data_IF_645413780838
#
_entry.id   IF_645413780838
#
_cell.length_a   1.000
_cell.length_b   1.000
_cell.length_c   1.000
_cell.angle_alpha   90.00
_cell.angle_beta   90.00
_cell.angle_gamma   90.00
#
_symmetry.space_group_name_H-M   'P 1'
#
loop_
_entity.id
_entity.type
_entity.pdbx_description
1 polymer ?
#
# COMPACT_ATOMS: atom_id res chain seq x y z
N UNK A 1 9.61 15.19 6.92
CA UNK A 1 8.86 14.51 7.57
C UNK A 1 9.87 13.42 8.11
N UNK A 2 9.24 13.28 9.11
CA UNK A 2 10.16 11.92 9.98
C UNK A 2 9.29 11.33 10.30
N UNK A 3 10.10 9.82 10.58
CA UNK A 3 9.48 8.44 10.79
C UNK A 3 10.29 8.21 12.01
N UNK A 4 9.63 7.64 13.47
CA UNK A 4 9.69 6.62 14.57
C UNK A 4 9.03 5.31 14.27
N UNK A 5 10.40 4.59 14.00
CA UNK A 5 9.80 2.95 13.63
C UNK A 5 10.38 1.76 14.80
N UNK A 6 9.32 1.17 15.30
CA UNK A 6 9.12 0.08 16.17
C UNK A 6 9.32 -1.07 15.47
N UNK A 7 10.30 -1.61 15.56
CA UNK A 7 9.96 -3.49 14.91
C UNK A 7 9.95 -4.26 16.22
N UNK A 8 8.58 -5.26 15.74
CA UNK A 8 8.43 -6.94 16.72
C UNK A 8 8.74 -7.93 15.63
N UNK A 9 9.87 -8.82 15.94
CA UNK A 9 10.20 -10.05 14.80
C UNK A 9 8.97 -11.14 15.66
N UNK A 10 8.88 -12.05 14.21
CA UNK A 10 8.25 -13.48 15.01
C UNK A 10 7.04 -13.39 13.99
N UNK A 11 6.66 -15.04 13.84
CA UNK A 11 5.25 -15.32 12.73
C UNK A 11 4.23 -15.19 13.77
N UNK A 12 4.04 -15.19 15.05
CA UNK A 12 3.30 -14.76 15.70
C UNK A 12 2.48 -13.56 16.05
N UNK A 13 3.84 -12.88 15.99
CA UNK A 13 3.39 -11.16 16.16
C UNK A 13 3.29 -11.04 14.47
N UNK A 14 3.76 -11.25 13.39
CA UNK A 14 3.19 -10.43 12.11
C UNK A 14 1.39 -11.11 11.74
N UNK A 15 0.93 -12.22 12.51
CA UNK A 15 -0.11 -12.81 11.93
C UNK A 15 -0.92 -12.24 13.16
N UNK A 16 -0.50 -11.87 14.10
CA UNK A 16 -2.05 -11.15 15.28
C UNK A 16 -1.65 -9.13 14.68
N UNK A 17 -0.50 -9.27 14.38
CA UNK A 17 -0.24 -7.69 13.49
C UNK A 17 -1.14 -7.28 12.49
N UNK A 18 -0.90 -8.46 11.04
CA UNK A 18 -2.11 -8.53 9.93
C UNK A 18 -3.58 -8.98 10.16
N UNK A 19 -4.10 -9.33 11.26
CA UNK A 19 -5.35 -9.34 11.62
C UNK A 19 -5.88 -7.82 12.18
N UNK A 20 -5.41 -7.18 13.20
CA UNK A 20 -5.44 -5.90 13.60
C UNK A 20 -5.57 -5.05 12.97
N UNK A 21 -4.27 -4.86 11.67
CA UNK A 21 -3.73 -4.10 10.83
C UNK A 21 -5.33 -3.85 9.73
N UNK A 22 -5.68 -5.01 9.67
CA UNK A 22 -6.86 -5.41 8.81
C UNK A 22 -8.04 -4.67 9.56
N UNK A 23 -8.39 -5.24 10.75
CA UNK A 23 -10.00 -4.93 11.24
C UNK A 23 -9.64 -3.12 11.23
N UNK A 24 -8.28 -2.67 11.27
CA UNK A 24 -8.13 -1.27 11.51
C UNK A 24 -8.75 -0.36 10.23
N UNK A 25 -8.32 -0.91 9.27
CA UNK A 25 -7.98 -0.51 7.88
C UNK A 25 -9.78 -0.81 7.02
N UNK A 26 -10.38 -1.96 7.51
CA UNK A 26 -11.37 -2.50 6.75
C UNK A 26 -12.73 -1.45 6.50
N UNK A 27 -12.96 -0.96 7.79
CA UNK A 27 -14.15 0.08 7.64
C UNK A 27 -13.95 1.26 6.61
N UNK A 28 -12.92 1.61 7.24
CA UNK A 28 -12.28 2.72 5.99
C UNK A 28 -12.53 2.42 4.42
N UNK A 29 -12.08 1.64 4.40
CA UNK A 29 -11.39 0.98 2.97
C UNK A 29 -13.20 0.63 2.26
N UNK A 30 -14.02 -0.25 3.01
CA UNK A 30 -15.50 -0.29 3.18
C UNK A 30 -16.04 0.93 2.42
N UNK A 31 -16.24 1.73 3.45
CA UNK A 31 -16.86 3.20 3.42
C UNK A 31 -16.02 3.83 1.60
N UNK A 32 -15.08 3.70 1.76
CA UNK A 32 -14.67 4.42 0.49
C UNK A 32 -15.22 4.11 -0.49
N UNK A 33 -14.87 2.87 -0.92
CA UNK A 33 -14.72 2.36 -1.81
C UNK A 33 -16.84 2.26 -2.16
N UNK A 34 -17.84 2.19 -1.58
CA UNK A 34 -19.08 2.32 -1.69
C UNK A 34 -19.34 3.72 -2.21
N UNK A 35 -18.31 4.75 -2.37
CA UNK A 35 -18.74 5.81 -3.28
C UNK A 35 -18.16 6.01 -4.28
N UNK A 36 -17.61 5.02 -5.14
CA UNK A 36 -16.54 4.85 -5.97
C UNK A 36 -17.19 3.77 -7.38
N UNK A 37 -16.89 4.49 -8.35
CA UNK A 37 -17.91 3.68 -9.64
C UNK A 37 -16.33 2.59 -9.79
N UNK A 38 -16.83 1.33 -10.26
CA UNK A 38 -15.66 0.13 -10.92
C UNK A 38 -15.24 0.56 -12.51
N UNK A 39 -13.93 0.58 -12.76
CA UNK A 39 -13.30 0.13 -14.02
C UNK A 39 -12.53 -0.93 -14.11
N UNK A 40 -12.42 -2.01 -14.97
CA UNK A 40 -11.75 -2.51 -15.08
C UNK A 40 -11.24 -2.80 -16.78
N UNK A 41 -9.64 -2.71 -16.12
CA UNK A 41 -9.00 -2.56 -17.48
C UNK A 41 -8.03 -4.03 -17.29
N UNK A 42 -7.50 -4.69 -18.89
CA UNK A 42 -7.33 -6.05 -19.07
C UNK A 42 -6.16 -5.62 -19.83
N UNK A 43 -5.14 -6.05 -18.96
CA UNK A 43 -3.18 -5.81 -19.77
C UNK A 43 -2.80 -7.10 -20.80
N UNK A 44 -2.82 -6.99 -21.81
CA UNK A 44 -2.88 -8.35 -22.50
C UNK A 44 -1.42 -8.73 -22.54
N UNK A 45 -1.26 -9.87 -21.81
CA UNK A 45 0.42 -10.09 -22.17
C UNK A 45 1.13 -10.65 -23.13
N UNK A 46 2.05 -10.41 -24.19
CA UNK A 46 2.76 -11.13 -25.24
C UNK A 46 2.77 -12.33 -25.62
N UNK A 47 3.60 -13.04 -23.94
CA UNK A 47 3.30 -14.42 -23.61
C UNK A 47 2.84 -14.54 -22.39
N UNK A 48 1.71 -15.41 -21.77
CA UNK A 48 1.42 -15.83 -21.18
C UNK A 48 0.29 -15.27 -20.67
N UNK A 49 0.01 -15.09 -19.39
CA UNK A 49 -1.38 -14.84 -18.20
C UNK A 49 -1.20 -12.98 -18.47
N UNK A 50 -2.12 -12.91 -18.55
CA UNK A 50 -2.82 -11.62 -18.70
C UNK A 50 -2.95 -10.69 -17.22
N UNK A 51 -2.72 -9.45 -17.41
CA UNK A 51 -3.49 -8.76 -15.97
C UNK A 51 -4.46 -7.98 -16.02
N UNK A 52 -5.41 -8.43 -14.98
CA UNK A 52 -6.66 -7.81 -15.07
C UNK A 52 -6.31 -6.65 -13.52
N UNK A 53 -6.55 -5.27 -13.93
CA UNK A 53 -6.57 -4.86 -13.43
C UNK A 53 -7.93 -3.79 -12.89
N UNK A 54 -8.20 -3.58 -11.80
CA UNK A 54 -10.06 -3.49 -11.45
C UNK A 54 -9.51 -1.72 -10.52
N UNK A 55 -10.44 -1.21 -10.60
CA UNK A 55 -9.91 0.41 -9.97
C UNK A 55 -11.05 0.70 -10.00
N UNK A 56 -10.91 1.56 -8.59
CA UNK A 56 -12.67 2.45 -7.84
C UNK A 56 -12.27 3.39 -7.91
N UNK A 57 -12.24 4.59 -8.03
CA UNK A 57 -12.42 5.67 -8.25
C UNK A 57 -13.68 6.64 -8.59
N UNK A 58 -13.68 7.88 -8.01
CA UNK A 58 -15.08 8.37 -7.93
C UNK A 58 -15.01 9.63 -9.59
N UNK A 59 -13.92 9.64 -10.52
CA UNK A 59 -13.92 9.79 -11.58
C UNK A 59 -13.07 8.85 -13.01
N UNK A 60 -13.19 8.76 -13.77
CA UNK A 60 -12.51 8.14 -14.76
C UNK A 60 -11.16 8.51 -15.09
N UNK A 61 -10.14 7.91 -14.82
CA UNK A 61 -8.99 8.04 -15.00
C UNK A 61 -8.73 8.43 -16.75
N UNK A 62 -8.48 9.68 -16.45
CA UNK A 62 -7.45 9.64 -18.13
C UNK A 62 -6.57 9.25 -18.40
N UNK A 63 -5.76 9.09 -19.49
CA UNK A 63 -4.78 8.58 -19.96
C UNK A 63 -3.63 9.08 -19.48
N UNK A 64 -3.27 10.32 -18.70
CA UNK A 64 -2.33 10.66 -18.31
C UNK A 64 -1.95 10.27 -16.51
N UNK A 65 -3.40 10.17 -15.98
CA UNK A 65 -3.56 9.49 -15.06
C UNK A 65 -3.53 7.81 -14.52
N UNK A 66 -3.86 7.36 -15.43
CA UNK A 66 -4.04 6.03 -16.02
C UNK A 66 -2.36 5.69 -16.17
N UNK A 67 -1.62 6.28 -16.52
CA UNK A 67 -0.06 6.46 -16.75
C UNK A 67 0.57 6.21 -15.64
N UNK A 68 0.53 7.57 -14.68
CA UNK A 68 1.12 7.68 -13.87
C UNK A 68 0.81 6.89 -12.45
N UNK A 69 -0.79 5.95 -12.41
CA UNK A 69 -0.75 5.11 -11.93
C UNK A 69 0.09 3.46 -11.72
N UNK A 70 -0.18 3.51 -13.28
CA UNK A 70 1.05 2.06 -13.66
C UNK A 70 2.18 2.30 -12.81
N UNK A 71 2.67 3.60 -13.30
CA UNK A 71 4.12 3.89 -12.46
C UNK A 71 4.21 3.92 -10.88
N UNK A 72 3.28 4.59 -10.50
CA UNK A 72 3.02 4.18 -8.97
C UNK A 72 2.90 2.80 -8.58
N UNK A 73 2.18 1.67 -9.46
CA UNK A 73 2.09 0.44 -9.18
C UNK A 73 3.08 -0.28 -9.83
N UNK A 74 3.75 0.15 -10.23
CA UNK A 74 5.18 -0.34 -10.65
C UNK A 74 6.19 -0.14 -9.37
N UNK A 75 6.49 0.94 -9.10
CA UNK A 75 7.07 1.70 -7.94
C UNK A 75 6.78 0.88 -6.65
N UNK A 76 5.85 0.46 -6.45
CA UNK A 76 5.11 -0.05 -5.14
C UNK A 76 5.64 -1.57 -5.23
N UNK A 77 5.48 -2.50 -6.60
CA UNK A 77 5.55 -3.57 -6.76
C UNK A 77 7.35 -3.81 -6.24
N UNK A 78 8.24 -2.87 -6.70
CA UNK A 78 9.50 -2.74 -6.74
C UNK A 78 9.52 -2.35 -5.12
N UNK A 79 9.03 -1.60 -4.32
CA UNK A 79 9.31 -1.63 -2.79
C UNK A 79 9.12 -3.03 -1.86
N UNK A 80 8.04 -3.41 -2.73
CA UNK A 80 7.21 -4.88 -1.89
C UNK A 80 8.52 -6.01 -2.16
N UNK A 81 9.07 -5.81 -3.27
CA UNK A 81 10.05 -6.66 -3.42
C UNK A 81 11.38 -7.08 -3.21
N UNK A 82 11.94 -4.97 -2.78
CA UNK A 82 12.58 -4.92 -1.93
C UNK A 82 12.61 -5.11 0.06
N UNK A 83 11.57 -5.50 0.41
CA UNK A 83 10.98 -5.87 1.95
C UNK A 83 10.69 -7.31 1.96
N UNK A 84 10.81 -7.74 1.02
CA UNK A 84 10.50 -9.27 0.62
C UNK A 84 12.35 -10.03 1.21
N UNK A 85 13.41 -9.01 0.24
CA UNK A 85 14.44 -9.65 0.33
C UNK A 85 15.39 -9.10 1.37
N UNK A 86 14.91 -8.10 2.37
CA UNK A 86 15.65 -7.63 3.42
C UNK A 86 14.44 -7.10 4.38
N UNK A 87 13.96 -8.38 5.28
CA UNK A 87 12.44 -8.53 5.64
C UNK A 87 12.54 -7.73 7.29
N UNK A 88 13.60 -7.54 7.92
CA UNK A 88 14.20 -7.42 9.28
C UNK A 88 15.05 -6.08 9.51
N UNK A 89 15.07 -4.88 8.28
CA UNK A 89 16.49 -3.97 7.90
C UNK A 89 15.40 -2.83 8.18
N UNK A 90 15.37 -2.28 9.26
CA UNK A 90 14.72 -0.77 9.15
C UNK A 90 15.00 0.50 8.02
N UNK A 91 16.27 0.18 7.70
CA UNK A 91 16.97 1.26 7.22
C UNK A 91 16.23 1.10 5.40
N UNK A 92 15.87 -0.18 5.11
CA UNK A 92 14.78 -0.43 3.99
C UNK A 92 13.74 0.46 4.19
N UNK A 93 12.80 -0.23 5.35
CA UNK A 93 11.84 0.02 5.73
C UNK A 93 11.35 1.54 5.55
N UNK A 94 11.66 2.67 6.06
CA UNK A 94 12.06 4.33 6.42
C UNK A 94 11.94 4.72 4.61
N UNK A 95 12.14 4.33 3.91
CA UNK A 95 12.54 5.50 2.48
C UNK A 95 11.11 4.78 1.79
N UNK A 96 10.90 3.31 1.66
CA UNK A 96 9.44 2.58 1.31
C UNK A 96 8.33 3.18 1.58
N UNK A 97 8.51 3.47 3.18
CA UNK A 97 7.04 3.87 4.22
C UNK A 97 7.01 5.42 3.61
N UNK A 98 8.18 6.00 3.70
CA UNK A 98 8.26 7.36 3.18
C UNK A 98 7.65 7.59 2.01
N UNK A 99 7.79 6.83 1.10
CA UNK A 99 7.38 7.23 -0.23
C UNK A 99 5.93 6.28 -0.84
N UNK A 100 5.36 5.57 0.13
CA UNK A 100 3.98 5.19 0.34
C UNK A 100 3.16 6.37 1.01
N UNK A 101 3.48 7.08 1.86
CA UNK A 101 2.77 7.95 2.86
C UNK A 101 2.90 9.74 1.75
N UNK A 102 3.74 9.56 0.76
CA UNK A 102 3.84 11.00 0.22
C UNK A 102 2.47 11.14 -0.92
N UNK A 103 2.55 12.20 -1.10
CA UNK A 103 0.74 12.30 -1.86
C UNK A 103 1.42 12.31 -3.63
N UNK A 104 0.45 11.25 -4.06
CA UNK A 104 0.82 10.90 -5.51
C UNK A 104 -0.83 11.14 -6.25
N UNK A 105 -0.91 10.53 -8.16
CA UNK A 105 -2.05 10.92 -8.02
C UNK A 105 -2.91 12.36 -7.96
N UNK A 106 -1.95 13.08 -8.29
CA UNK A 106 -2.78 14.99 -7.45
C UNK A 106 -3.90 14.40 -6.33
N UNK A 107 -3.74 13.85 -5.59
CA UNK A 107 -4.33 13.55 -4.48
C UNK A 107 -5.46 12.62 -4.41
N UNK A 108 -5.53 12.04 -5.37
CA UNK A 108 -7.15 11.05 -5.71
C UNK A 108 -7.10 9.91 -4.42
N UNK A 109 -8.58 9.98 -4.17
CA UNK A 109 -9.20 8.76 -3.84
C UNK A 109 -9.54 7.66 -4.64
N UNK A 110 -8.83 6.29 -4.80
CA UNK A 110 -8.95 5.16 -5.08
C UNK A 110 -8.81 3.71 -4.23
N UNK A 111 -9.19 2.30 -5.01
CA UNK A 111 -8.61 1.71 -4.59
C UNK A 111 -8.70 0.89 -6.07
N UNK A 112 -7.80 -0.33 -5.72
CA UNK A 112 -7.57 -0.89 -6.79
C UNK A 112 -7.01 -2.71 -6.52
N UNK A 113 -7.10 -3.43 -7.31
CA UNK A 113 -7.03 -4.76 -7.28
C UNK A 113 -6.21 -5.15 -8.78
N UNK A 114 -4.90 -6.08 -8.61
CA UNK A 114 -4.41 -6.46 -9.72
C UNK A 114 -4.17 -7.75 -9.31
N UNK A 115 -4.67 -8.56 -10.73
CA UNK A 115 -5.07 -10.21 -10.65
C UNK A 115 -4.12 -10.28 -11.65
N UNK A 116 -3.31 -11.89 -11.79
CA UNK A 116 -3.01 -12.68 -12.54
C UNK A 116 -4.59 -13.11 -13.56
N UNK A 117 -4.33 -12.87 -14.79
CA UNK A 117 -5.95 -13.16 -15.61
C UNK A 117 -5.17 -14.68 -16.13
N UNK A 118 -5.39 -15.96 -16.06
CA UNK A 118 -5.10 -17.08 -16.51
C UNK A 118 -6.38 -17.73 -16.75
N UNK A 119 -5.83 -18.17 -18.15
CA UNK A 119 -6.86 -18.61 -18.79
C UNK A 119 -7.83 -20.06 -18.24
N UNK A 120 -9.21 -19.87 -18.74
CA UNK A 120 -10.21 -20.11 -17.91
C UNK A 120 -10.35 -20.49 -16.29
N UNK A 121 -9.55 -19.57 -15.62
CA UNK A 121 -9.89 -19.46 -14.10
C UNK A 121 -11.54 -18.56 -14.14
N UNK A 122 -11.86 -19.08 -13.29
CA UNK A 122 -13.26 -18.10 -12.23
C UNK A 122 -12.36 -16.82 -11.81
N UNK A 123 -13.21 -15.68 -11.96
CA UNK A 123 -12.77 -14.46 -11.38
C UNK A 123 -11.17 -14.38 -10.03
N UNK A 124 -10.07 -14.32 -11.00
CA UNK A 124 -9.31 -14.01 -10.58
C UNK A 124 -8.92 -13.66 -8.84
N UNK A 125 -8.14 -13.67 -8.38
CA UNK A 125 -7.47 -13.29 -6.57
C UNK A 125 -7.00 -12.35 -6.67
N UNK A 126 -7.08 -11.29 -6.08
CA UNK A 126 -6.07 -10.41 -6.11
C UNK A 126 -4.44 -11.05 -5.91
N UNK A 127 -3.94 -10.31 -6.90
CA UNK A 127 -2.15 -10.62 -5.80
C UNK A 127 -1.86 -9.31 -5.26
N UNK A 128 -2.65 -8.31 -5.60
CA UNK A 128 -1.77 -7.17 -4.86
C UNK A 128 -3.16 -6.35 -5.08
N UNK A 129 -3.53 -5.70 -3.97
CA UNK A 129 -4.24 -4.61 -3.58
C UNK A 129 -3.95 -2.91 -2.92
N UNK A 130 -4.44 -2.05 -3.57
CA UNK A 130 -4.14 -0.71 -2.90
C UNK A 130 -5.22 -0.33 -2.38
N UNK A 131 -5.20 0.82 -1.51
CA UNK A 131 -6.65 2.10 -1.70
C UNK A 131 -5.23 3.28 -1.18
N UNK A 132 -5.95 4.20 -2.01
CA UNK A 132 -5.17 5.51 -1.80
C UNK A 132 -6.15 6.61 -1.65
N UNK A 133 -5.96 7.64 -0.13
CA UNK A 133 -6.75 8.50 0.18
C UNK A 133 -5.85 9.93 0.09
N UNK A 134 -6.25 10.80 -0.02
CA UNK A 134 -5.59 12.23 -0.97
C UNK A 134 -4.56 12.03 -1.61
N UNK A 135 -4.03 10.65 -2.12
CA UNK A 135 -3.09 10.27 -2.93
C UNK A 135 -2.20 9.63 -1.95
N UNK A 136 -2.44 8.97 -1.10
CA UNK A 136 -1.86 8.64 -0.02
C UNK A 136 -1.56 7.41 -0.19
N UNK A 137 -0.95 5.83 -0.10
CA UNK A 137 -1.28 5.04 0.26
C UNK A 137 -1.80 4.82 1.93
N UNK A 138 -3.16 4.41 1.84
CA UNK A 138 -3.79 4.00 3.37
C UNK A 138 -4.04 2.45 3.80
N UNK A 139 -3.66 1.71 2.36
CA UNK A 139 -3.62 0.38 2.51
C UNK A 139 -2.79 -0.28 1.52
N UNK A 140 -1.52 -1.38 1.49
CA UNK A 140 -0.85 -2.04 0.49
C UNK A 140 -1.31 -3.50 0.90
N UNK A 141 -2.00 -4.25 0.23
CA UNK A 141 -1.93 -5.85 0.98
C UNK A 141 -1.44 -6.42 -0.28
N UNK A 142 -0.74 -7.83 0.15
CA UNK A 142 -0.52 -8.91 -0.68
C UNK A 142 -0.89 -10.22 0.09
N UNK A 143 -0.23 -11.00 -0.57
CA UNK A 143 -0.05 -12.96 0.26
C UNK A 143 0.90 -12.45 1.63
N UNK A 144 1.70 -11.33 1.64
CA UNK A 144 2.81 -12.13 2.11
C UNK A 144 3.35 -10.34 3.13
N UNK A 145 2.46 -9.62 2.79
CA UNK A 145 2.68 -8.39 3.18
C UNK A 145 0.81 -7.42 3.62
N UNK A 146 1.14 -6.67 4.64
CA UNK A 146 -0.35 -5.78 4.73
C UNK A 146 0.25 -4.77 5.36
N UNK A 147 0.12 -3.61 4.97
CA UNK A 147 0.42 -2.27 5.06
C UNK A 147 -0.84 -1.30 5.56
N UNK A 148 -0.98 -0.73 6.49
CA UNK A 148 -2.53 0.05 6.64
C UNK A 148 -1.93 1.39 7.62
N UNK A 149 -2.91 2.55 7.20
CA UNK A 149 -2.84 3.11 8.16
C UNK A 149 -3.95 2.93 9.06
N UNK A 150 -3.62 3.32 10.82
CA UNK A 150 -4.36 2.66 11.68
C UNK A 150 -5.18 3.80 12.13
N UNK A 151 -4.25 5.07 12.62
CA UNK A 151 -4.66 6.40 13.32
C UNK A 151 -4.31 7.78 12.76
N UNK A 152 -4.49 8.31 12.85
CA UNK A 152 -4.08 9.85 12.77
C UNK A 152 -2.07 9.40 12.84
N UNK A 153 -1.53 9.95 12.02
CA UNK A 153 0.37 9.99 11.60
C UNK A 153 0.45 8.75 12.01
N UNK A 154 0.19 7.05 12.55
CA UNK A 154 0.25 5.91 12.45
C UNK A 154 -0.07 5.28 11.63
N UNK A 155 0.86 4.16 11.58
CA UNK A 155 0.80 2.93 10.29
C UNK A 155 1.14 1.54 10.91
N UNK A 156 0.81 0.49 10.38
CA UNK A 156 1.58 -0.82 10.68
C UNK A 156 1.99 -0.90 9.32
N UNK A 157 2.23 -2.01 9.44
CA UNK A 157 3.30 -2.99 8.22
C UNK A 157 3.61 -3.66 8.70
N UNK A 158 2.84 -5.19 8.58
CA UNK A 158 3.32 -6.39 9.14
C UNK A 158 3.99 -7.38 7.54
N UNK A 159 5.04 -8.26 7.77
CA UNK A 159 5.45 -9.50 6.82
C UNK A 159 5.62 -10.88 7.09
N UNK A 160 4.60 -11.12 6.66
CA UNK A 160 4.15 -12.53 6.81
C UNK A 160 5.62 -13.24 7.61
N UNK A 161 5.73 -14.74 8.68
CA UNK A 161 6.69 -15.18 8.81
C UNK A 161 7.97 -14.00 9.13
N UNK A 162 7.96 -12.88 9.39
CA UNK A 162 9.17 -12.24 9.79
C UNK A 162 8.83 -11.51 11.05
N UNK A 163 7.60 -10.41 11.21
CA UNK A 163 7.36 -9.84 11.91
C UNK A 163 6.22 -8.32 11.32
N UNK A 164 6.23 -7.12 12.31
CA UNK A 164 5.58 -6.00 12.07
C UNK A 164 6.54 -4.86 12.77
N UNK A 165 6.36 -3.70 11.67
CA UNK A 165 6.69 -2.38 12.52
C UNK A 165 5.40 -1.29 12.82
N UNK A 166 5.67 -0.80 13.33
CA UNK A 166 4.51 0.07 13.45
C UNK A 166 5.44 1.59 13.56
N UNK A 167 4.63 2.51 12.44
CA UNK A 167 5.69 3.79 11.91
C UNK A 167 4.62 4.89 12.39
N UNK A 168 5.32 5.73 12.84
CA UNK A 168 4.99 6.93 13.18
C UNK A 168 5.22 8.00 12.77
N UNK A 169 4.68 9.60 12.61
CA UNK A 169 4.76 10.70 11.50
C UNK A 169 5.33 11.62 12.76
N UNK A 170 6.75 12.04 12.61
CA UNK A 170 7.09 12.79 13.62
C UNK A 170 7.37 14.02 12.89
N UNK A 171 6.57 14.93 13.75
CA UNK A 171 6.64 16.32 12.95
C UNK A 171 8.29 16.98 13.42
N UNK A 172 9.14 17.09 12.67
CA UNK A 172 10.84 17.67 13.43
C UNK A 172 10.50 19.44 13.95
N UNK A 173 10.64 18.89 15.25
CA UNK A 173 10.55 19.79 16.11
C UNK A 173 11.67 20.61 15.56
N UNK A 174 11.22 21.91 15.64
CA UNK A 174 12.30 22.69 14.56
C UNK A 174 13.27 23.32 16.06
N UNK A 175 14.35 22.76 16.45
CA UNK A 175 15.57 22.73 17.10
C UNK A 175 15.75 24.16 17.25
N UNK A 176 14.93 25.32 18.21
CA UNK A 176 15.31 26.45 18.37
C UNK A 176 16.84 26.47 18.76
N UNK A 177 17.82 27.21 18.23
CA UNK A 177 19.05 27.53 18.39
C UNK A 177 19.02 27.70 20.08
N UNK A 178 20.34 27.00 20.77
CA UNK A 178 20.30 27.81 21.79
C UNK A 178 20.84 29.61 21.34
N UNK A 179 20.46 30.55 22.82
CA UNK A 179 21.22 31.70 22.48
C UNK A 179 22.22 31.34 23.35
N UNK A 180 23.35 31.74 22.51
CA UNK A 180 24.79 32.03 23.28
C UNK A 180 25.02 33.17 24.11
#
# INVERSE_FOLDING_TARGET
>A
MALHISYKPGEQQSLQAARYFHEAVEGLVATMVEGLDRNEYTIPASEGAGLLLRIWSADALDDERLHDLFDRILAVRADLQKLRETPDDPQCVVPIATNWLAEHLGGADLYLELSLELDGEAAPTPEFSMALMRGRSVMISTDTLFFSWLERDVFGLTLAGHGSYLLEVVEEQQRWPKAS
#
